data_IF_364143357758
#
_entry.id   IF_364143357758
#
_cell.length_a   1.000
_cell.length_b   1.000
_cell.length_c   1.000
_cell.angle_alpha   90.00
_cell.angle_beta   90.00
_cell.angle_gamma   90.00
#
_symmetry.space_group_name_H-M   'P 1'
#
loop_
_entity.id
_entity.type
_entity.pdbx_description
1 polymer ?
#
# COMPACT_ATOMS: atom_id res chain seq x y z
N UNK A 1 6.96 34.61 21.28
CA UNK A 1 8.48 34.00 21.69
C UNK A 1 8.39 34.09 22.94
N UNK A 2 8.98 33.05 23.94
CA UNK A 2 8.68 33.13 25.47
C UNK A 2 9.71 33.55 25.82
N UNK A 3 10.49 34.85 25.20
CA UNK A 3 11.61 35.26 25.91
C UNK A 3 11.29 36.93 25.75
N UNK A 4 10.87 37.15 25.11
CA UNK A 4 10.98 38.69 24.54
C UNK A 4 8.89 39.36 24.69
N UNK A 5 8.34 38.45 24.93
CA UNK A 5 6.78 38.66 25.02
C UNK A 5 6.18 39.41 23.63
N UNK A 6 6.96 39.16 22.71
CA UNK A 6 6.79 39.30 20.70
C UNK A 6 5.64 38.22 20.50
N UNK A 7 4.52 38.56 20.30
CA UNK A 7 3.39 38.05 19.66
C UNK A 7 3.93 38.10 17.65
N UNK A 8 4.46 36.77 17.65
CA UNK A 8 4.60 36.75 16.24
C UNK A 8 3.55 35.90 15.36
N UNK A 9 2.88 37.13 14.61
CA UNK A 9 1.48 36.23 13.60
C UNK A 9 2.44 35.27 12.35
N UNK A 10 2.02 33.96 12.55
CA UNK A 10 2.85 32.99 11.47
C UNK A 10 1.99 32.53 10.41
N UNK A 11 1.75 32.17 9.19
CA UNK A 11 1.03 31.44 8.24
C UNK A 11 1.41 30.41 8.53
N UNK A 12 0.37 29.12 9.01
CA UNK A 12 0.36 27.81 9.27
C UNK A 12 0.42 27.34 7.82
N UNK A 13 -1.08 27.56 7.56
CA UNK A 13 -1.43 26.93 5.67
C UNK A 13 -1.44 28.57 5.17
N UNK A 14 -0.97 28.74 3.79
CA UNK A 14 -1.68 29.59 3.14
C UNK A 14 -2.51 29.74 2.38
N UNK A 15 -3.40 30.89 1.56
CA UNK A 15 -4.28 30.60 1.07
C UNK A 15 -4.03 29.57 -0.42
N UNK A 16 -4.44 28.49 -0.65
CA UNK A 16 -4.17 27.67 -1.81
C UNK A 16 -5.80 27.60 -2.38
N UNK A 17 -5.19 27.09 -3.64
CA UNK A 17 -5.88 27.59 -4.65
C UNK A 17 -5.54 25.73 -5.58
N UNK A 18 -6.70 25.07 -6.12
CA UNK A 18 -6.38 23.81 -6.30
C UNK A 18 -7.47 23.18 -7.72
N UNK A 19 -6.60 23.44 -8.70
CA UNK A 19 -7.27 22.81 -10.22
C UNK A 19 -6.94 22.04 -10.70
N UNK A 20 -7.48 21.24 -11.60
CA UNK A 20 -7.87 20.25 -12.11
C UNK A 20 -8.26 20.29 -13.75
N UNK A 21 -7.37 20.05 -15.16
CA UNK A 21 -7.69 20.44 -16.07
C UNK A 21 -7.37 18.83 -17.12
N UNK A 22 -8.42 17.68 -17.05
CA UNK A 22 -8.20 16.47 -18.15
C UNK A 22 -9.12 16.78 -19.37
N UNK A 23 -8.37 16.67 -20.03
CA UNK A 23 -8.76 16.59 -21.47
C UNK A 23 -8.76 15.45 -22.14
N UNK A 24 -10.11 14.80 -22.38
CA UNK A 24 -10.10 13.33 -23.32
C UNK A 24 -10.37 12.92 -24.57
N UNK A 25 -9.47 12.85 -25.46
CA UNK A 25 -9.87 12.42 -26.79
C UNK A 25 -10.09 11.17 -27.32
N UNK A 26 -11.27 10.46 -27.47
CA UNK A 26 -10.95 9.06 -28.11
C UNK A 26 -10.94 9.00 -29.00
N UNK A 27 -10.17 7.55 -29.41
CA UNK A 27 -10.13 7.68 -30.98
C UNK A 27 -10.28 6.33 -31.30
N UNK A 28 -10.28 5.82 -32.44
CA UNK A 28 -10.91 4.43 -33.00
C UNK A 28 -10.37 3.31 -32.60
N UNK A 29 -11.54 2.47 -32.06
CA UNK A 29 -11.00 0.92 -31.57
C UNK A 29 -10.88 0.95 -29.90
N UNK A 30 -11.00 1.66 -29.62
CA UNK A 30 -11.04 2.11 -27.94
C UNK A 30 -10.33 2.86 -27.90
N UNK A 31 -8.98 2.82 -28.36
CA UNK A 31 -8.10 3.92 -28.22
C UNK A 31 -8.43 5.62 -27.62
N UNK A 32 -7.48 6.27 -26.64
CA UNK A 32 -7.61 7.30 -26.38
C UNK A 32 -6.05 8.28 -26.31
N UNK A 33 -6.45 9.44 -26.60
CA UNK A 33 -5.41 10.51 -26.06
C UNK A 33 -5.97 11.48 -24.99
N UNK A 34 -5.10 11.15 -23.76
CA UNK A 34 -5.68 12.15 -22.67
C UNK A 34 -4.57 13.30 -22.14
N UNK A 35 -4.90 14.20 -21.48
CA UNK A 35 -3.65 15.31 -21.23
C UNK A 35 -4.24 15.77 -20.38
N UNK A 36 -3.60 15.69 -18.99
CA UNK A 36 -3.93 16.03 -17.21
C UNK A 36 -3.14 17.19 -17.16
N UNK A 37 -3.35 18.09 -16.69
CA UNK A 37 -2.67 19.39 -15.74
C UNK A 37 -3.21 19.46 -14.64
N UNK A 38 -2.86 19.35 -13.03
CA UNK A 38 -3.00 19.44 -12.03
C UNK A 38 -1.91 20.84 -11.16
N UNK A 39 -2.71 21.96 -10.67
CA UNK A 39 -2.06 22.90 -9.98
C UNK A 39 -2.18 22.85 -8.93
N UNK A 40 -1.52 23.62 -8.20
CA UNK A 40 -2.10 24.01 -6.51
C UNK A 40 -0.52 24.87 -6.45
N UNK A 41 -2.07 26.40 -6.25
CA UNK A 41 -1.19 27.60 -6.28
C UNK A 41 -1.35 28.00 -5.05
N UNK A 42 -0.03 28.61 -3.99
CA UNK A 42 -0.17 28.95 -3.06
C UNK A 42 0.27 30.55 -2.82
N UNK A 43 -0.62 31.22 -1.96
CA UNK A 43 -0.04 32.90 -1.80
C UNK A 43 1.06 32.78 -0.30
N UNK A 44 1.61 33.56 -0.97
CA UNK A 44 3.00 34.19 0.30
C UNK A 44 4.41 33.62 -0.81
N UNK A 45 5.21 32.99 0.57
CA UNK A 45 6.51 32.74 -0.04
C UNK A 45 6.38 30.98 0.07
N UNK A 46 5.20 30.20 -0.35
CA UNK A 46 5.55 28.88 0.06
C UNK A 46 5.06 28.70 -1.71
N UNK A 47 6.05 27.39 -2.12
CA UNK A 47 6.26 26.89 -3.78
C UNK A 47 4.49 26.55 -4.36
N UNK A 48 4.95 26.88 -5.09
CA UNK A 48 3.55 26.36 -6.08
C UNK A 48 3.88 25.04 -6.97
N UNK A 49 2.75 24.23 -7.26
CA UNK A 49 3.18 22.71 -7.77
C UNK A 49 1.91 22.37 -8.80
N UNK A 50 2.74 22.00 -10.24
CA UNK A 50 1.95 21.64 -10.72
C UNK A 50 2.42 20.04 -11.61
N UNK A 51 1.75 19.43 -11.87
CA UNK A 51 2.08 18.06 -12.22
C UNK A 51 1.01 18.09 -13.30
N UNK A 52 2.12 17.55 -15.10
CA UNK A 52 1.49 17.56 -16.28
C UNK A 52 1.70 16.33 -16.77
N UNK A 53 0.51 15.64 -17.36
CA UNK A 53 0.73 14.44 -18.25
C UNK A 53 -0.43 14.19 -19.23
N UNK A 54 0.67 13.48 -20.14
CA UNK A 54 0.49 12.81 -21.55
C UNK A 54 0.36 11.19 -21.67
N UNK A 55 -0.92 10.94 -21.96
CA UNK A 55 -1.48 9.57 -21.73
C UNK A 55 -1.89 9.01 -22.91
N UNK A 56 -1.23 8.10 -23.92
CA UNK A 56 -2.02 7.57 -25.37
C UNK A 56 -1.77 6.01 -24.65
N UNK A 57 -3.39 5.51 -25.18
CA UNK A 57 -3.76 4.30 -25.34
C UNK A 57 -4.28 3.98 -26.08
N UNK A 58 -4.02 2.71 -26.79
CA UNK A 58 -4.11 2.53 -28.59
C UNK A 58 -4.48 0.82 -28.36
N UNK A 59 -5.15 0.62 -29.30
CA UNK A 59 -6.04 -0.77 -29.22
C UNK A 59 -5.98 -1.31 -30.91
N UNK A 60 -5.18 -2.56 -31.50
CA UNK A 60 -5.94 -2.89 -32.36
C UNK A 60 -7.27 -2.80 -33.02
N UNK A 61 -7.66 -3.27 -34.29
CA UNK A 61 -9.27 -3.49 -34.76
C UNK A 61 -9.87 -4.22 -33.77
N UNK A 62 -9.25 -5.12 -33.70
CA UNK A 62 -10.35 -6.81 -32.80
C UNK A 62 -9.99 -6.36 -31.07
N UNK A 63 -9.28 -5.34 -30.87
CA UNK A 63 -8.77 -4.98 -29.23
C UNK A 63 -8.05 -6.13 -28.31
N UNK A 64 -7.35 -7.26 -29.43
CA UNK A 64 -6.73 -8.32 -29.51
C UNK A 64 -5.40 -7.61 -28.63
N UNK A 65 -4.81 -6.62 -28.86
CA UNK A 65 -3.62 -5.90 -28.49
C UNK A 65 -3.71 -4.35 -28.33
N UNK A 66 -2.62 -4.23 -27.09
CA UNK A 66 -2.90 -3.11 -26.83
C UNK A 66 -1.51 -2.07 -26.09
N UNK A 67 -1.46 -1.01 -26.67
CA UNK A 67 -0.24 -0.57 -26.50
C UNK A 67 -0.73 0.82 -25.53
N UNK A 68 0.47 1.20 -24.82
CA UNK A 68 0.23 2.08 -23.51
C UNK A 68 1.44 3.14 -23.46
N UNK A 69 1.07 4.23 -23.37
CA UNK A 69 2.22 5.40 -23.02
C UNK A 69 1.68 6.35 -22.60
N UNK A 70 2.64 6.80 -21.17
CA UNK A 70 2.46 7.75 -20.05
C UNK A 70 3.75 8.26 -20.26
N UNK A 71 3.46 9.91 -19.94
CA UNK A 71 5.02 10.75 -19.82
C UNK A 71 4.09 12.15 -18.51
N UNK A 72 4.80 11.86 -17.69
CA UNK A 72 4.65 13.08 -16.56
C UNK A 72 5.44 13.68 -16.71
N UNK A 73 5.31 15.16 -16.19
CA UNK A 73 6.33 15.82 -15.29
C UNK A 73 5.77 16.44 -13.86
N UNK A 74 6.50 16.44 -12.85
CA UNK A 74 6.17 17.17 -11.79
C UNK A 74 6.91 18.52 -11.82
N UNK A 75 6.07 19.31 -11.40
CA UNK A 75 7.03 21.09 -11.08
C UNK A 75 6.55 21.86 -9.97
N UNK A 76 7.63 21.61 -9.61
CA UNK A 76 7.82 22.55 -8.07
C UNK A 76 8.48 24.25 -8.30
N UNK A 77 7.88 25.55 -8.08
CA UNK A 77 8.73 26.55 -8.31
C UNK A 77 8.06 27.49 -7.04
N UNK A 78 9.44 27.44 -7.15
CA UNK A 78 9.47 28.12 -5.56
C UNK A 78 9.95 29.71 -5.78
N UNK A 79 10.07 30.65 -4.57
CA UNK A 79 10.22 31.93 -4.40
C UNK A 79 11.79 32.38 -4.57
N UNK A 80 12.75 31.58 -3.56
CA UNK A 80 13.73 31.66 -3.24
C UNK A 80 14.84 30.47 -3.23
N UNK A 81 14.17 29.76 -4.18
CA UNK A 81 15.66 28.73 -4.89
C UNK A 81 14.94 27.76 -5.86
N UNK A 82 16.09 27.36 -6.64
CA UNK A 82 15.76 26.81 -7.93
C UNK A 82 14.74 25.97 -8.15
N UNK A 83 13.47 26.08 -9.44
CA UNK A 83 12.25 25.68 -9.84
C UNK A 83 12.84 23.65 -9.58
N UNK A 84 12.59 22.72 -8.90
CA UNK A 84 12.18 21.60 -9.61
C UNK A 84 11.47 20.66 -10.40
N UNK A 85 11.83 19.89 -10.62
CA UNK A 85 11.01 19.06 -12.21
C UNK A 85 11.80 17.90 -12.39
N UNK A 86 10.58 17.03 -12.01
CA UNK A 86 10.70 15.18 -12.08
C UNK A 86 10.03 14.35 -13.05
N UNK A 87 10.07 13.83 -13.44
CA UNK A 87 9.78 12.88 -14.96
C UNK A 87 9.34 11.26 -14.42
N UNK A 88 7.99 11.16 -15.11
CA UNK A 88 7.26 9.80 -14.76
C UNK A 88 7.39 9.15 -16.68
N UNK A 89 7.72 8.16 -16.74
CA UNK A 89 7.64 7.50 -18.02
C UNK A 89 7.08 6.35 -17.83
N UNK A 90 5.74 5.60 -18.70
CA UNK A 90 5.38 4.21 -18.81
C UNK A 90 5.50 4.03 -20.12
N UNK A 91 5.41 3.09 -20.23
CA UNK A 91 5.56 1.91 -21.10
C UNK A 91 4.87 0.54 -21.35
N UNK A 92 3.72 -0.17 -22.25
CA UNK A 92 3.05 -1.08 -21.91
C UNK A 92 2.73 -1.68 -23.64
N UNK A 93 3.32 -3.14 -23.59
CA UNK A 93 2.58 -3.55 -24.71
C UNK A 93 2.18 -4.60 -24.33
N UNK A 94 0.84 -5.48 -25.18
CA UNK A 94 0.76 -7.14 -24.41
C UNK A 94 -0.34 -6.83 -25.35
N UNK A 95 -1.53 -8.72 -25.41
CA UNK A 95 -2.03 -9.73 -25.98
C UNK A 95 -3.29 -9.07 -24.67
N UNK A 96 -4.16 -8.71 -24.39
CA UNK A 96 -5.46 -8.21 -23.92
C UNK A 96 -6.49 -9.01 -24.22
N UNK A 97 -6.96 -9.97 -25.08
CA UNK A 97 -8.25 -10.97 -24.81
C UNK A 97 -7.84 -12.14 -25.58
N UNK A 98 -8.89 -12.63 -24.92
CA UNK A 98 -8.87 -14.24 -25.39
C UNK A 98 -8.55 -14.94 -24.42
N UNK A 99 -7.74 -16.20 -24.55
CA UNK A 99 -7.94 -17.34 -22.91
C UNK A 99 -6.18 -17.22 -22.78
N UNK A 100 -5.40 -16.89 -23.69
CA UNK A 100 -4.14 -16.29 -23.36
C UNK A 100 -3.99 -14.68 -23.32
N UNK A 101 -3.48 -14.31 -22.39
CA UNK A 101 -3.17 -12.92 -21.83
C UNK A 101 -1.99 -13.00 -21.51
N UNK A 102 -1.29 -11.81 -21.88
CA UNK A 102 0.02 -11.24 -21.20
C UNK A 102 0.95 -9.85 -22.30
N UNK A 103 1.88 -9.61 -21.17
CA UNK A 103 2.49 -8.27 -21.98
C UNK A 103 3.45 -8.06 -21.12
N UNK A 104 4.63 -6.87 -21.67
CA UNK A 104 5.58 -6.04 -20.95
C UNK A 104 5.17 -4.89 -20.56
N UNK A 105 5.74 -4.62 -19.73
CA UNK A 105 5.90 -2.76 -19.21
C UNK A 105 6.82 -2.17 -18.39
N UNK A 106 7.32 -1.07 -18.90
CA UNK A 106 8.46 -0.58 -17.96
C UNK A 106 7.78 0.41 -17.81
N UNK A 107 8.43 0.83 -16.45
CA UNK A 107 7.91 2.30 -15.99
C UNK A 107 8.96 2.77 -15.32
N UNK A 108 9.75 4.21 -15.56
CA UNK A 108 10.81 4.98 -14.85
C UNK A 108 9.78 6.30 -14.12
N UNK A 109 10.41 6.35 -12.89
CA UNK A 109 10.27 7.64 -11.85
C UNK A 109 11.80 7.83 -11.08
N UNK A 110 12.12 9.13 -11.90
CA UNK A 110 12.93 9.84 -11.54
C UNK A 110 13.30 10.54 -9.54
N UNK A 111 14.34 10.88 -9.18
CA UNK A 111 14.88 10.85 -7.92
C UNK A 111 14.06 12.51 -7.51
N UNK A 112 13.37 13.14 -8.92
CA UNK A 112 13.09 14.44 -8.17
C UNK A 112 11.20 14.50 -8.82
N UNK A 113 11.19 13.24 -9.24
CA UNK A 113 9.51 13.34 -9.20
C UNK A 113 8.75 13.36 -8.38
N UNK A 114 7.73 14.27 -7.74
CA UNK A 114 7.21 13.96 -6.43
C UNK A 114 5.70 14.92 -7.05
N UNK A 115 4.73 14.23 -6.93
CA UNK A 115 3.19 14.51 -6.60
C UNK A 115 2.81 14.35 -5.49
N UNK A 116 3.11 14.39 -4.42
CA UNK A 116 2.45 14.68 -2.88
C UNK A 116 1.71 16.04 -2.74
N UNK A 117 1.52 16.79 -3.61
CA UNK A 117 0.81 17.93 -3.30
C UNK A 117 -0.69 17.45 -3.97
N UNK A 118 -0.51 16.45 -4.97
CA UNK A 118 -2.19 16.02 -5.76
C UNK A 118 -2.11 14.80 -5.22
N UNK A 119 -1.32 13.87 -4.90
CA UNK A 119 -1.82 12.40 -4.30
C UNK A 119 -0.60 11.37 -3.57
N UNK A 120 -0.52 10.87 -2.66
CA UNK A 120 0.09 10.26 -2.22
C UNK A 120 1.31 9.37 -3.24
N UNK A 121 2.69 9.94 -3.13
CA UNK A 121 3.82 9.08 -4.32
C UNK A 121 4.81 8.18 -2.88
N UNK A 122 4.43 6.75 -2.63
CA UNK A 122 5.64 6.06 -1.35
C UNK A 122 7.07 6.23 -2.22
N UNK A 123 7.33 6.60 -3.19
CA UNK A 123 8.51 6.01 -3.82
C UNK A 123 8.75 6.63 -5.30
N UNK A 124 10.11 7.68 -5.62
CA UNK A 124 10.14 7.74 -6.80
C UNK A 124 11.68 7.01 -6.53
N UNK A 125 12.55 7.29 -7.84
CA UNK A 125 14.32 7.09 -7.96
C UNK A 125 13.85 5.79 -8.63
N UNK A 126 12.76 4.96 -8.86
CA UNK A 126 13.25 3.48 -9.59
C UNK A 126 12.64 3.20 -10.96
N UNK A 127 13.21 2.25 -11.56
CA UNK A 127 13.00 1.89 -12.88
C UNK A 127 12.22 0.28 -12.44
N UNK A 128 11.78 -0.12 -13.45
CA UNK A 128 10.54 -0.84 -13.00
C UNK A 128 10.35 -1.35 -14.62
N UNK A 129 10.26 -3.00 -14.82
CA UNK A 129 10.54 -3.67 -16.04
C UNK A 129 8.99 -5.09 -14.82
N UNK A 130 7.97 -5.19 -16.01
CA UNK A 130 7.01 -6.25 -15.37
C UNK A 130 6.95 -6.82 -16.75
N UNK A 131 7.17 -8.77 -16.98
CA UNK A 131 6.44 -9.32 -17.72
C UNK A 131 5.57 -10.00 -17.25
N UNK A 132 4.16 -10.51 -17.47
CA UNK A 132 3.46 -11.31 -17.10
C UNK A 132 2.51 -12.28 -18.37
N UNK A 133 1.99 -13.30 -18.19
CA UNK A 133 1.30 -14.37 -18.84
C UNK A 133 -0.02 -14.98 -18.10
N UNK A 134 -1.09 -14.90 -18.72
CA UNK A 134 -2.01 -15.56 -17.65
C UNK A 134 -2.54 -16.54 -19.04
N UNK A 135 -3.44 -17.40 -18.59
CA UNK A 135 -4.05 -18.14 -19.18
C UNK A 135 -5.75 -18.50 -18.37
N UNK A 136 -6.65 -18.11 -18.93
CA UNK A 136 -8.27 -18.14 -18.68
C UNK A 136 -9.27 -18.79 -19.20
N UNK A 137 -9.77 -19.58 -18.25
CA UNK A 137 -10.72 -20.24 -18.87
C UNK A 137 -12.59 -20.06 -18.48
N UNK A 138 -13.13 -19.19 -18.62
CA UNK A 138 -14.32 -18.74 -18.78
C UNK A 138 -15.38 -19.51 -18.93
N UNK A 139 -15.55 -20.45 -19.23
CA UNK A 139 -16.89 -21.49 -19.97
C UNK A 139 -16.45 -22.45 -18.75
N UNK A 140 -17.61 -22.59 -18.06
CA UNK A 140 -17.58 -23.94 -17.26
C UNK A 140 -16.87 -25.31 -17.37
N UNK A 141 -16.10 -25.76 -16.78
CA UNK A 141 -15.76 -27.43 -17.12
C UNK A 141 -16.45 -28.38 -16.13
N UNK A 142 -15.51 -29.41 -15.98
CA UNK A 142 -16.54 -30.08 -14.94
C UNK A 142 -16.49 -30.25 -13.51
N UNK A 143 -14.86 -29.44 -12.68
CA UNK A 143 -15.11 -29.12 -11.62
C UNK A 143 -15.32 -27.80 -11.75
N UNK A 144 -15.24 -26.57 -12.33
CA UNK A 144 -14.79 -25.56 -12.07
C UNK A 144 -16.09 -24.71 -12.78
N UNK A 145 -16.24 -23.37 -12.54
CA UNK A 145 -17.23 -22.74 -13.30
C UNK A 145 -16.13 -21.64 -13.99
N UNK A 146 -14.89 -21.69 -13.84
CA UNK A 146 -14.15 -20.43 -14.37
C UNK A 146 -12.64 -20.82 -13.77
N UNK A 147 -11.72 -20.69 -14.01
CA UNK A 147 -9.95 -20.83 -13.41
C UNK A 147 -9.27 -20.29 -14.13
N UNK A 148 -7.66 -19.80 -13.92
CA UNK A 148 -6.95 -18.52 -14.42
C UNK A 148 -5.40 -19.32 -13.21
N UNK A 149 -4.09 -19.32 -14.40
CA UNK A 149 -3.17 -19.70 -14.36
C UNK A 149 -2.33 -18.55 -14.76
N UNK A 150 -1.63 -17.64 -13.97
CA UNK A 150 -0.43 -16.86 -14.10
C UNK A 150 1.34 -16.81 -13.54
N UNK A 151 1.58 -16.20 -14.38
CA UNK A 151 3.34 -16.24 -13.96
C UNK A 151 3.37 -14.87 -14.58
N UNK A 152 4.15 -14.03 -13.29
CA UNK A 152 4.41 -13.20 -13.48
C UNK A 152 6.48 -12.87 -13.39
N UNK A 153 7.23 -11.89 -13.87
CA UNK A 153 8.08 -11.18 -13.65
C UNK A 153 8.49 -10.07 -13.03
N UNK A 154 9.16 -9.89 -12.23
CA UNK A 154 9.37 -7.74 -11.71
C UNK A 154 10.75 -8.09 -11.51
N UNK A 155 11.12 -6.64 -12.09
CA UNK A 155 12.49 -6.33 -11.85
C UNK A 155 12.30 -4.67 -11.37
N UNK A 156 13.10 -4.62 -10.38
CA UNK A 156 13.44 -2.79 -9.90
C UNK A 156 14.72 -2.48 -9.96
N UNK A 157 15.09 -1.46 -9.93
CA UNK A 157 16.12 -0.78 -9.68
C UNK A 157 16.05 0.40 -9.22
N UNK A 158 17.39 0.76 -8.45
CA UNK A 158 17.36 2.23 -7.98
C UNK A 158 17.85 3.20 -9.33
N UNK A 159 17.00 3.79 -10.07
CA UNK A 159 17.18 4.40 -10.48
C UNK A 159 18.36 5.15 -10.98
N UNK A 160 18.56 6.11 -10.48
CA UNK A 160 20.20 6.85 -10.34
C UNK A 160 21.14 6.13 -10.47
N UNK A 161 21.35 5.32 -9.74
CA UNK A 161 22.37 4.81 -10.05
C UNK A 161 22.57 3.16 -10.40
N UNK A 162 21.19 3.21 -11.08
CA UNK A 162 20.97 1.65 -11.79
C UNK A 162 21.01 0.53 -11.12
N UNK A 163 21.86 0.34 -10.11
CA UNK A 163 21.08 -0.78 -9.03
C UNK A 163 20.53 -1.80 -8.81
N UNK A 164 20.41 -2.85 -8.65
CA UNK A 164 18.79 -3.65 -9.00
C UNK A 164 18.57 -3.63 -7.37
N UNK A 165 17.23 -3.43 -6.81
CA UNK A 165 17.02 -3.44 -6.11
C UNK A 165 15.99 -4.74 -5.39
N UNK A 166 15.28 -4.91 -6.43
CA UNK A 166 14.58 -6.07 -6.56
C UNK A 166 14.11 -7.25 -7.74
N UNK A 167 14.78 -8.38 -7.65
CA UNK A 167 13.86 -9.59 -8.79
C UNK A 167 12.74 -10.05 -7.80
N UNK A 168 12.08 -10.61 -8.64
CA UNK A 168 11.07 -11.62 -8.67
C UNK A 168 10.38 -12.60 -9.39
N UNK A 169 10.32 -13.66 -9.00
CA UNK A 169 9.20 -14.51 -10.45
C UNK A 169 7.92 -15.35 -9.07
N UNK A 170 6.80 -14.76 -9.55
CA UNK A 170 5.78 -15.27 -9.14
C UNK A 170 4.70 -16.11 -10.32
N UNK A 171 4.32 -17.28 -9.66
CA UNK A 171 3.42 -18.11 -10.55
C UNK A 171 2.26 -18.22 -9.50
N UNK A 172 0.98 -18.41 -9.84
CA UNK A 172 -0.24 -18.89 -9.23
C UNK A 172 -1.19 -19.28 -10.03
N UNK A 173 -2.28 -19.13 -9.18
CA UNK A 173 -3.81 -20.04 -10.06
C UNK A 173 -5.12 -19.23 -9.31
N UNK A 174 -6.26 -18.99 -9.66
CA UNK A 174 -7.61 -18.73 -9.25
C UNK A 174 -8.45 -19.48 -9.19
N UNK A 175 -9.59 -20.48 -8.90
CA UNK A 175 -10.11 -20.94 -9.35
C UNK A 175 -11.65 -20.92 -8.53
N UNK A 176 -12.73 -21.29 -9.37
CA UNK A 176 -13.83 -20.69 -8.63
C UNK A 176 -15.09 -22.21 -8.78
N UNK A 177 -15.06 -23.05 -8.27
CA UNK A 177 -15.57 -24.47 -7.80
C UNK A 177 -17.09 -23.86 -8.14
N UNK A 178 -17.74 -25.33 -9.44
CA UNK A 178 -18.69 -24.92 -10.22
C UNK A 178 -19.95 -25.16 -9.11
N UNK A 179 -20.42 -26.27 -8.16
CA UNK A 179 -20.86 -26.67 -7.34
C UNK A 179 -21.15 -25.67 -6.43
N UNK A 180 -20.23 -25.09 -5.67
CA UNK A 180 -21.04 -24.43 -4.28
C UNK A 180 -20.13 -23.05 -4.30
N UNK A 181 -19.91 -22.57 -5.92
CA UNK A 181 -19.45 -20.97 -6.04
C UNK A 181 -18.25 -20.76 -4.99
N UNK A 182 -17.20 -21.52 -4.53
CA UNK A 182 -16.29 -21.00 -3.51
C UNK A 182 -14.98 -20.81 -4.40
N UNK A 183 -14.27 -19.88 -4.05
CA UNK A 183 -13.05 -19.20 -4.98
C UNK A 183 -11.85 -19.64 -3.90
N UNK A 184 -10.70 -20.49 -4.72
CA UNK A 184 -9.47 -20.55 -4.15
C UNK A 184 -8.84 -19.88 -5.21
N UNK A 185 -7.80 -19.47 -4.45
CA UNK A 185 -6.30 -18.08 -5.22
C UNK A 185 -5.25 -18.92 -4.17
N UNK A 186 -4.13 -18.82 -4.96
CA UNK A 186 -2.68 -19.81 -4.59
C UNK A 186 -1.97 -18.57 -5.55
N UNK A 187 -0.71 -18.43 -4.69
CA UNK A 187 0.45 -18.23 -5.20
C UNK A 187 1.61 -18.43 -4.76
N UNK A 188 2.95 -18.71 -5.49
CA UNK A 188 3.86 -18.67 -4.95
C UNK A 188 5.20 -17.74 -5.58
N UNK A 189 5.80 -16.81 -4.55
CA UNK A 189 6.58 -16.13 -5.18
C UNK A 189 8.42 -16.23 -4.45
N UNK A 190 9.48 -16.26 -5.37
CA UNK A 190 10.89 -16.21 -5.16
C UNK A 190 10.87 -15.23 -5.39
N UNK A 191 11.84 -14.12 -4.38
CA UNK A 191 12.58 -13.21 -4.28
C UNK A 191 13.93 -13.15 -4.53
N UNK A 192 14.94 -13.09 -5.52
CA UNK A 192 16.50 -12.87 -5.77
C UNK A 192 17.11 -11.96 -4.24
N UNK A 193 18.07 -12.07 -4.07
CA UNK A 193 18.68 -11.32 -3.01
C UNK A 193 18.68 -9.92 -3.86
N UNK A 194 18.44 -8.87 -3.00
CA UNK A 194 18.17 -7.43 -3.76
C UNK A 194 18.53 -6.37 -2.49
N UNK A 195 18.31 -5.16 -2.56
CA UNK A 195 19.07 -4.50 -2.02
C UNK A 195 17.37 -3.50 -1.95
N UNK A 196 18.15 -2.45 -0.64
CA UNK A 196 17.15 -1.33 -0.09
C UNK A 196 17.47 -0.15 -0.07
N UNK A 197 17.83 1.18 -0.25
CA UNK A 197 18.11 2.35 -0.85
C UNK A 197 16.95 3.28 0.23
N UNK A 198 16.23 3.11 0.71
CA UNK A 198 15.57 3.67 1.56
C UNK A 198 15.38 3.57 3.05
N UNK A 199 15.49 2.31 3.25
CA UNK A 199 15.87 2.09 4.49
C UNK A 199 17.17 2.90 5.69
N UNK A 200 18.44 2.85 4.84
CA UNK A 200 19.78 3.61 5.46
C UNK A 200 19.30 4.88 5.64
N UNK A 201 17.95 5.94 5.62
CA UNK A 201 17.81 6.76 5.29
C UNK A 201 18.68 7.79 5.24
N UNK A 202 19.41 7.35 4.61
CA UNK A 202 20.69 8.02 4.12
C UNK A 202 20.63 8.28 2.27
N UNK A 203 20.90 9.11 1.37
CA UNK A 203 20.55 8.89 -0.35
C UNK A 203 21.99 8.17 -0.15
N UNK A 204 21.58 7.08 -1.36
CA UNK A 204 22.27 6.42 -2.41
C UNK A 204 22.98 5.08 -1.38
N UNK A 205 23.05 4.98 -0.26
CA UNK A 205 22.88 3.77 1.17
C UNK A 205 22.19 3.08 0.81
N UNK A 206 22.59 1.94 0.71
CA UNK A 206 22.38 0.62 0.26
C UNK A 206 21.92 -0.77 1.89
N UNK A 207 20.99 -1.20 1.87
CA UNK A 207 20.93 -2.60 2.49
C UNK A 207 20.65 -3.36 1.89
N UNK A 208 21.20 -4.71 2.24
CA UNK A 208 20.88 -6.05 1.67
C UNK A 208 20.22 -6.70 2.15
N UNK A 209 19.50 -6.90 1.68
CA UNK A 209 18.49 -8.07 1.66
C UNK A 209 18.38 -9.38 1.09
N UNK A 210 17.84 -10.66 2.27
CA UNK A 210 18.30 -11.69 2.09
C UNK A 210 17.66 -12.07 0.62
N UNK A 211 17.47 -13.32 0.10
CA UNK A 211 16.58 -14.34 -0.66
C UNK A 211 15.03 -15.13 -0.09
N UNK A 212 14.04 -14.57 -0.53
CA UNK A 212 13.12 -15.48 0.29
C UNK A 212 12.42 -16.39 -0.62
N UNK A 213 11.00 -16.99 -0.47
CA UNK A 213 10.31 -17.44 -0.41
C UNK A 213 8.69 -17.27 -0.06
N UNK A 214 7.87 -16.54 -0.55
CA UNK A 214 6.41 -16.43 -0.23
C UNK A 214 5.34 -17.48 -0.60
N UNK A 215 4.74 -17.78 0.04
CA UNK A 215 3.43 -18.53 -0.59
C UNK A 215 2.14 -17.95 0.62
N UNK A 216 1.39 -17.68 -1.09
CA UNK A 216 0.17 -17.17 -0.29
C UNK A 216 -1.31 -18.03 -0.68
N UNK A 217 -2.23 -18.22 0.60
CA UNK A 217 -3.07 -18.88 0.07
C UNK A 217 -4.50 -17.91 1.01
N UNK A 218 -5.30 -18.22 -0.62
CA UNK A 218 -6.67 -17.49 0.15
C UNK A 218 -8.55 -18.41 -0.29
N UNK A 219 -8.88 -18.48 0.47
CA UNK A 219 -10.39 -19.54 0.21
C UNK A 219 -11.81 -18.66 0.61
N UNK A 220 -12.06 -18.69 0.01
CA UNK A 220 -13.43 -17.76 -0.10
C UNK A 220 -14.67 -18.68 0.19
N UNK A 221 -15.94 -18.75 0.42
CA UNK A 221 -16.82 -18.84 -0.04
C UNK A 221 -18.00 -17.88 -0.44
N UNK A 222 -19.03 -18.62 -1.25
CA UNK A 222 -20.06 -18.30 -2.04
C UNK A 222 -20.61 -16.77 -1.34
N UNK A 223 -20.33 -15.75 -1.72
CA UNK A 223 -20.91 -14.11 -1.74
C UNK A 223 -21.96 -14.03 -1.90
N UNK A 224 -22.75 -14.79 -2.54
CA UNK A 224 -24.10 -14.97 -2.77
C UNK A 224 -25.18 -15.39 -1.65
N UNK A 225 -24.36 -15.85 -0.67
CA UNK A 225 -25.25 -16.69 0.86
C UNK A 225 -25.47 -15.27 1.67
N UNK A 226 -25.56 -15.76 2.40
CA UNK A 226 -26.31 -15.26 3.65
C UNK A 226 -25.26 -14.69 4.55
N UNK A 227 -24.71 -15.56 4.60
CA UNK A 227 -23.21 -15.69 5.31
C UNK A 227 -22.10 -16.25 4.47
N UNK A 228 -21.21 -15.43 4.83
CA UNK A 228 -19.93 -15.84 3.87
C UNK A 228 -18.57 -15.55 5.00
N UNK A 229 -17.89 -16.87 4.19
CA UNK A 229 -16.66 -16.56 5.29
C UNK A 229 -15.05 -15.96 3.73
N UNK A 230 -14.35 -15.54 4.02
CA UNK A 230 -13.20 -15.23 3.82
C UNK A 230 -11.91 -15.28 4.17
N UNK A 231 -10.83 -16.51 4.20
CA UNK A 231 -10.08 -16.27 4.76
C UNK A 231 -8.61 -16.71 4.09
N UNK A 232 -7.22 -15.80 4.21
CA UNK A 232 -5.79 -16.41 3.33
C UNK A 232 -5.17 -16.46 4.87
N UNK A 233 -3.59 -17.27 4.34
CA UNK A 233 -2.36 -17.26 4.75
C UNK A 233 -1.33 -16.81 3.76
N UNK A 234 -0.53 -16.43 4.31
CA UNK A 234 1.20 -16.12 3.66
C UNK A 234 1.91 -16.79 4.88
N UNK A 235 3.04 -17.40 4.17
CA UNK A 235 4.23 -17.77 4.62
C UNK A 235 5.52 -16.87 4.08
N UNK A 236 6.05 -16.65 4.47
CA UNK A 236 7.73 -15.77 4.04
C UNK A 236 8.80 -16.77 4.75
N UNK A 237 9.45 -17.51 4.16
CA UNK A 237 10.93 -17.92 4.54
C UNK A 237 11.85 -17.57 3.57
N UNK A 238 12.96 -16.76 4.73
CA UNK A 238 14.12 -16.29 4.13
C UNK A 238 15.23 -16.96 3.65
N UNK A 239 16.55 -16.91 3.01
CA UNK A 239 17.49 -17.96 2.67
C UNK A 239 18.66 -17.27 3.35
N UNK A 240 19.50 -18.21 3.77
CA UNK A 240 21.13 -17.88 4.37
C UNK A 240 21.37 -16.28 5.14
N UNK A 241 19.76 -16.35 5.84
CA UNK A 241 20.17 -14.86 6.81
C UNK A 241 20.19 -15.58 8.32
N UNK A 242 21.19 -14.48 9.04
CA UNK A 242 21.20 -15.11 10.18
C UNK A 242 20.06 -13.95 11.26
N UNK A 243 19.51 -12.71 10.54
CA UNK A 243 19.01 -11.76 11.14
C UNK A 243 17.71 -12.05 10.60
N UNK A 244 16.74 -12.26 9.47
CA UNK A 244 16.00 -12.94 9.37
C UNK A 244 15.36 -14.37 9.09
N UNK A 245 14.57 -13.79 10.11
CA UNK A 245 13.56 -15.48 10.45
C UNK A 245 12.38 -15.60 9.41
N UNK A 246 11.14 -17.19 9.91
CA UNK A 246 10.11 -17.00 8.86
C UNK A 246 9.17 -15.47 9.39
N UNK A 247 8.40 -15.66 8.78
CA UNK A 247 7.35 -14.78 8.66
C UNK A 247 5.55 -15.44 8.44
N UNK A 248 4.86 -14.86 9.25
CA UNK A 248 3.57 -16.19 9.10
C UNK A 248 2.28 -14.59 8.85
N UNK A 249 1.53 -14.12 8.16
CA UNK A 249 0.63 -13.73 8.01
C UNK A 249 -0.93 -14.18 7.69
N UNK A 250 -1.79 -14.14 8.53
CA UNK A 250 -3.59 -15.13 8.60
C UNK A 250 -4.13 -13.77 8.54
N UNK A 251 -5.22 -13.89 8.21
CA UNK A 251 -6.32 -12.84 8.10
C UNK A 251 -7.69 -13.83 7.41
N UNK A 252 -9.03 -13.63 8.24
CA UNK A 252 -10.41 -14.04 8.00
C UNK A 252 -10.98 -12.75 7.70
N UNK A 253 -11.99 -12.80 7.26
CA UNK A 253 -13.67 -12.01 7.09
C UNK A 253 -14.76 -13.03 7.09
N UNK A 254 -15.87 -12.63 8.02
CA UNK A 254 -17.04 -13.23 8.04
C UNK A 254 -18.18 -12.02 7.25
N UNK A 255 -18.50 -12.38 6.78
CA UNK A 255 -19.53 -11.61 6.13
C UNK A 255 -21.14 -12.14 6.41
N UNK A 256 -22.25 -11.06 7.26
CA UNK A 256 -23.77 -11.66 7.54
C UNK A 256 -24.52 -10.54 7.06
N UNK A 257 -25.45 -11.06 6.14
CA UNK A 257 -26.45 -10.87 5.46
C UNK A 257 -27.90 -11.22 6.38
N UNK A 258 -28.23 -10.19 7.33
CA UNK A 258 -29.51 -10.76 8.46
C UNK A 258 -30.71 -10.25 7.92
N UNK A 259 -31.64 -10.88 7.86
CA UNK A 259 -32.85 -10.55 6.75
C UNK A 259 -32.64 -9.10 5.98
N UNK A 260 -33.44 -7.96 5.67
CA UNK A 260 -33.13 -7.44 4.67
C UNK A 260 -32.31 -6.13 4.79
N UNK A 261 -32.07 -5.89 5.89
CA UNK A 261 -31.94 -4.38 6.71
C UNK A 261 -30.28 -4.74 6.71
N UNK A 262 -29.76 -5.81 7.30
CA UNK A 262 -28.67 -5.43 8.25
C UNK A 262 -27.73 -6.48 7.58
N UNK A 263 -26.44 -5.45 7.30
CA UNK A 263 -25.54 -6.46 6.72
C UNK A 263 -24.14 -5.80 7.54
N UNK A 264 -23.39 -6.79 7.95
CA UNK A 264 -22.32 -7.00 9.07
C UNK A 264 -21.12 -7.94 8.70
N UNK A 265 -20.20 -7.10 8.63
CA UNK A 265 -18.88 -7.80 7.81
C UNK A 265 -17.63 -7.35 9.15
N UNK A 266 -17.11 -8.54 10.06
CA UNK A 266 -16.13 -8.55 10.38
C UNK A 266 -14.82 -9.17 10.17
N UNK A 267 -13.48 -8.63 10.64
CA UNK A 267 -12.65 -9.35 10.07
C UNK A 267 -11.14 -9.14 10.94
N UNK A 268 -10.54 -9.68 10.54
CA UNK A 268 -9.36 -9.82 11.49
C UNK A 268 -8.13 -10.14 10.54
N UNK A 269 -6.44 -9.11 10.80
CA UNK A 269 -5.39 -9.51 10.38
C UNK A 269 -4.59 -10.13 11.52
N UNK A 270 -3.89 -11.13 11.74
CA UNK A 270 -2.86 -11.58 12.46
C UNK A 270 -1.49 -11.61 11.45
N UNK A 271 -0.55 -10.73 12.22
CA UNK A 271 0.93 -10.89 11.63
C UNK A 271 2.20 -11.42 12.72
N UNK A 272 2.63 -12.02 12.50
CA UNK A 272 3.80 -12.49 13.65
C UNK A 272 5.27 -12.54 12.31
N UNK A 273 6.02 -11.79 12.66
CA UNK A 273 7.33 -11.60 11.76
C UNK A 273 8.12 -11.84 13.47
N UNK A 274 8.92 -13.17 13.30
CA UNK A 274 9.51 -13.31 14.28
C UNK A 274 11.22 -12.70 14.24
N UNK A 275 11.65 -12.28 13.10
CA UNK A 275 12.93 -11.41 13.02
C UNK A 275 13.07 -10.78 11.51
N UNK A 276 13.49 -9.65 12.03
CA UNK A 276 13.94 -8.94 10.48
C UNK A 276 14.43 -7.58 11.28
N UNK A 277 15.36 -7.01 9.99
CA UNK A 277 16.22 -5.95 10.24
C UNK A 277 15.11 -4.57 9.99
N UNK A 278 15.44 -3.22 10.60
CA UNK A 278 15.21 -1.93 10.84
C UNK A 278 16.30 -0.84 11.17
N UNK A 279 16.03 0.44 10.37
CA UNK A 279 16.80 1.11 11.05
C UNK A 279 16.84 1.77 11.86
N UNK A 280 17.42 2.27 13.10
CA UNK A 280 16.80 2.44 14.45
C UNK A 280 17.35 4.33 14.80
N UNK A 281 18.57 4.39 14.50
CA UNK A 281 19.12 5.60 14.70
C UNK A 281 20.30 5.99 13.82
N UNK A 282 21.02 7.56 13.97
CA UNK A 282 22.49 7.12 13.84
C UNK A 282 24.01 7.69 15.12
N UNK A 283 24.57 7.05 15.23
CA UNK A 283 25.43 7.41 16.25
C UNK A 283 27.39 6.84 15.07
N UNK A 284 27.74 8.09 15.91
CA UNK A 284 28.79 8.25 15.19
C UNK A 284 29.16 8.55 13.82
N UNK A 285 28.67 9.10 13.21
CA UNK A 285 28.29 8.42 11.46
C UNK A 285 27.92 7.38 11.48
N UNK A 286 27.42 6.11 11.86
CA UNK A 286 27.28 4.96 11.40
C UNK A 286 25.19 5.03 11.13
N UNK A 287 25.46 4.32 10.29
CA UNK A 287 24.01 3.98 10.45
C UNK A 287 23.49 2.70 11.01
N UNK A 288 22.21 2.53 12.15
CA UNK A 288 22.37 1.82 13.23
C UNK A 288 20.90 1.39 12.88
N UNK A 289 21.08 -0.35 12.69
CA UNK A 289 20.09 -1.04 12.32
C UNK A 289 19.94 -1.79 13.36
N UNK A 290 18.30 -2.26 13.79
CA UNK A 290 17.92 -3.05 14.89
C UNK A 290 17.47 -4.49 13.84
N UNK A 291 18.27 -5.64 14.55
CA UNK A 291 16.89 -7.06 14.92
C UNK A 291 15.50 -6.81 15.84
N UNK A 292 14.75 -6.86 14.91
CA UNK A 292 13.25 -6.81 15.49
C UNK A 292 12.26 -7.60 15.33
N UNK A 293 11.41 -7.94 16.41
CA UNK A 293 10.34 -9.04 16.25
C UNK A 293 8.94 -7.85 15.91
N UNK A 294 7.86 -8.51 15.30
CA UNK A 294 6.81 -7.47 14.89
C UNK A 294 5.35 -8.60 15.26
N UNK A 295 4.71 -8.06 15.75
CA UNK A 295 3.43 -8.71 16.03
C UNK A 295 2.56 -8.07 15.76
N UNK A 296 1.53 -7.89 15.04
CA UNK A 296 0.59 -7.15 14.56
C UNK A 296 -0.85 -7.87 14.40
N UNK A 297 -2.09 -6.68 15.48
CA UNK A 297 -3.58 -7.37 15.56
C UNK A 297 -4.24 -6.24 14.59
N UNK A 298 -4.79 -6.36 13.24
CA UNK A 298 -5.88 -5.74 13.26
C UNK A 298 -7.42 -6.02 13.01
N UNK A 299 -8.34 -5.37 13.53
CA UNK A 299 -9.78 -5.71 13.45
C UNK A 299 -10.41 -4.94 13.38
N UNK A 300 -11.56 -5.24 12.43
CA UNK A 300 -12.69 -4.33 11.57
C UNK A 300 -14.04 -4.56 12.17
N UNK A 301 -14.87 -3.62 12.54
CA UNK A 301 -16.29 -4.22 12.19
C UNK A 301 -16.88 -3.24 11.58
N UNK A 302 -18.04 -3.63 10.74
CA UNK A 302 -18.65 -2.74 9.49
C UNK A 302 -19.82 -3.09 9.50
N UNK A 303 -20.72 -2.11 10.11
CA UNK A 303 -22.02 -2.69 10.45
C UNK A 303 -23.23 -1.33 9.16
N UNK A 304 -23.95 -1.94 8.38
CA UNK A 304 -24.58 -1.40 7.53
C UNK A 304 -26.30 -1.78 7.43
N UNK A 305 -27.02 -0.65 8.26
CA UNK A 305 -28.56 -0.80 8.79
C UNK A 305 -29.24 -0.19 7.82
N UNK A 306 -30.41 -0.62 6.74
CA UNK A 306 -30.85 0.21 5.96
C UNK A 306 -32.15 -0.05 7.02
N UNK A 307 -32.63 1.19 7.61
CA UNK A 307 -33.82 1.35 8.04
C UNK A 307 -34.99 1.11 7.18
N UNK A 308 -35.14 1.97 6.21
CA UNK A 308 -36.10 1.91 4.73
C UNK A 308 -35.20 2.44 3.64
N UNK A 309 -36.04 2.95 2.90
CA UNK A 309 -35.54 2.63 1.87
C UNK A 309 -34.94 4.48 1.62
N UNK A 310 -35.19 5.09 2.48
CA UNK A 310 -34.62 6.54 2.74
C UNK A 310 -33.55 6.69 3.78
N UNK A 311 -33.41 5.52 4.39
CA UNK A 311 -32.70 5.79 5.86
C UNK A 311 -31.88 4.51 6.42
N UNK A 312 -30.36 5.22 5.94
CA UNK A 312 -29.45 4.50 6.31
C UNK A 312 -28.19 4.86 7.44
N UNK A 313 -27.48 3.53 8.00
CA UNK A 313 -26.83 3.75 9.12
C UNK A 313 -25.79 3.10 8.56
N UNK A 314 -24.61 3.52 9.03
CA UNK A 314 -23.56 2.78 8.89
C UNK A 314 -22.77 3.13 9.70
N UNK A 315 -22.20 2.05 10.36
CA UNK A 315 -21.08 2.10 11.82
C UNK A 315 -19.70 1.70 10.89
N UNK A 316 -18.50 1.87 11.62
CA UNK A 316 -17.34 1.12 11.32
C UNK A 316 -16.48 1.03 12.58
N UNK A 317 -15.99 0.35 13.08
CA UNK A 317 -14.86 0.22 14.26
C UNK A 317 -13.62 0.08 14.21
N UNK A 318 -12.52 0.00 14.25
CA UNK A 318 -11.51 -0.42 13.64
C UNK A 318 -10.36 -0.17 14.80
N UNK A 319 -9.59 -1.48 15.15
CA UNK A 319 -9.03 -1.38 15.93
C UNK A 319 -7.55 -1.91 15.40
N UNK A 320 -6.05 -1.02 15.73
CA UNK A 320 -5.45 -1.31 14.89
C UNK A 320 -3.90 -1.49 16.47
N UNK A 321 -3.29 -2.47 16.34
CA UNK A 321 -2.39 -3.17 17.38
C UNK A 321 -1.03 -3.67 16.74
N UNK A 322 0.33 -3.18 16.94
CA UNK A 322 1.05 -3.42 16.67
C UNK A 322 2.64 -3.30 17.71
N UNK A 323 3.47 -4.12 17.98
CA UNK A 323 4.51 -3.76 19.18
C UNK A 323 5.49 -4.42 18.22
N UNK A 324 6.43 -3.63 18.18
CA UNK A 324 8.03 -3.90 17.75
C UNK A 324 8.66 -4.29 19.16
N UNK A 325 9.49 -5.44 18.93
CA UNK A 325 10.52 -5.63 20.19
C UNK A 325 12.01 -5.12 19.49
N UNK A 326 12.93 -5.05 20.00
CA UNK A 326 14.30 -4.23 19.42
C UNK A 326 15.51 -5.56 20.08
N UNK A 327 16.00 -6.37 19.46
CA UNK A 327 16.63 -7.18 20.75
C UNK A 327 18.45 -7.13 20.32
N UNK A 328 18.62 -7.02 19.04
CA UNK A 328 20.40 -6.74 18.82
C UNK A 328 20.58 -5.52 17.66
N UNK A 329 21.45 -5.15 17.84
CA UNK A 329 22.04 -3.82 16.90
C UNK A 329 22.94 -4.42 15.96
N UNK A 330 23.03 -3.27 14.89
CA UNK A 330 23.92 -3.56 13.71
C UNK A 330 24.90 -2.23 13.34
N UNK A 331 25.52 -2.04 13.07
CA UNK A 331 26.01 -1.07 11.72
C UNK A 331 26.34 -1.54 10.32
N UNK A 332 25.81 -0.43 9.75
CA UNK A 332 25.45 -0.89 8.44
C UNK A 332 26.60 -0.58 7.38
N UNK A 333 27.45 -1.47 6.89
CA UNK A 333 29.00 -1.31 5.90
C UNK A 333 28.28 -0.68 5.18
N UNK A 334 29.44 0.12 4.04
CA UNK A 334 29.31 0.42 2.69
C UNK A 334 29.13 -0.17 1.88
N UNK A 335 29.08 -1.63 1.89
CA UNK A 335 28.73 -2.56 1.03
C UNK A 335 27.03 -3.31 1.35
N UNK A 336 26.69 -2.69 2.36
CA UNK A 336 25.25 -2.73 2.83
C UNK A 336 24.76 -4.18 3.29
N UNK A 337 25.88 -4.33 4.24
CA UNK A 337 25.93 -5.66 4.91
C UNK A 337 25.69 -5.16 6.38
N UNK A 338 25.16 -5.84 7.19
CA UNK A 338 24.73 -5.92 8.85
C UNK A 338 25.71 -6.20 9.47
N UNK A 339 26.91 -5.79 10.14
CA UNK A 339 27.91 -6.59 11.22
C UNK A 339 27.13 -5.94 12.46
N UNK A 340 27.43 -6.91 13.01
CA UNK A 340 26.96 -6.35 15.13
C UNK A 340 27.85 -5.82 15.39
N UNK A 341 27.12 -4.37 16.49
CA UNK A 341 28.38 -3.91 17.27
C UNK A 341 28.18 -3.76 18.64
N UNK A 342 29.27 -2.94 19.34
CA UNK A 342 29.09 -2.95 20.70
C UNK A 342 29.12 -1.45 21.31
N UNK A 343 28.10 -0.60 20.47
CA UNK A 343 27.80 1.18 21.07
C UNK A 343 27.05 0.82 21.97
N UNK A 344 27.41 1.63 22.55
CA UNK A 344 26.21 1.57 24.29
C UNK A 344 24.70 2.56 23.88
N UNK A 345 24.11 1.63 23.10
CA UNK A 345 22.81 1.86 22.54
C UNK A 345 22.15 0.75 23.27
N UNK A 346 20.44 1.19 24.38
CA UNK A 346 19.68 -0.18 24.60
C UNK A 346 18.82 -0.67 23.45
N UNK A 347 18.94 -1.36 23.06
CA UNK A 347 17.54 -1.50 21.83
C UNK A 347 16.20 -1.63 21.65
N UNK A 348 15.87 -1.86 23.42
CA UNK A 348 14.95 -1.47 23.89
C UNK A 348 14.52 -0.49 23.79
N UNK A 349 14.79 0.50 24.20
CA UNK A 349 14.86 2.39 24.05
C UNK A 349 13.88 2.39 23.04
N UNK A 350 13.81 1.42 21.65
CA UNK A 350 13.48 1.72 20.61
C UNK A 350 12.26 0.90 20.41
N UNK A 351 11.87 0.16 21.33
CA UNK A 351 10.79 -0.94 21.64
C UNK A 351 9.49 0.13 21.12
N UNK A 352 8.50 -0.39 20.16
CA UNK A 352 7.00 0.54 19.76
C UNK A 352 5.98 -0.51 20.38
N UNK A 353 4.80 0.18 20.87
CA UNK A 353 4.01 -0.28 21.61
C UNK A 353 2.78 0.57 21.07
N UNK A 354 2.03 0.77 19.58
CA UNK A 354 1.21 1.16 19.00
C UNK A 354 -0.22 0.88 18.40
N UNK A 355 -1.28 1.63 19.28
CA UNK A 355 -2.46 1.14 19.66
C UNK A 355 -3.36 2.18 18.76
N UNK A 356 -4.20 1.77 17.93
CA UNK A 356 -5.29 2.96 17.10
C UNK A 356 -6.36 2.44 17.16
N UNK A 357 -7.63 3.20 17.55
CA UNK A 357 -9.21 2.85 17.98
C UNK A 357 -9.89 3.90 16.95
N UNK A 358 -10.73 3.38 15.81
CA UNK A 358 -11.34 4.40 15.17
C UNK A 358 -13.05 3.77 15.19
N UNK A 359 -13.92 4.81 15.73
CA UNK A 359 -15.17 4.71 15.42
C UNK A 359 -16.16 5.83 14.34
N UNK A 360 -15.98 5.02 13.29
CA UNK A 360 -16.88 6.26 12.06
C UNK A 360 -18.60 5.85 12.24
N UNK A 361 -19.35 6.71 12.56
CA UNK A 361 -20.88 6.37 12.31
C UNK A 361 -20.91 7.03 11.28
N UNK A 362 -22.39 7.42 10.86
CA UNK A 362 -23.16 7.97 9.77
C UNK A 362 -24.22 7.29 9.14
N UNK A 363 -25.41 8.37 9.52
CA UNK A 363 -26.92 8.34 9.30
C UNK A 363 -27.01 8.82 7.73
N UNK A 364 -27.69 8.60 7.12
CA UNK A 364 -28.16 9.55 6.52
C UNK A 364 -29.43 9.29 5.79
N UNK A 365 -30.52 10.27 5.73
CA UNK A 365 -32.00 10.32 5.60
C UNK A 365 -32.49 10.95 4.66
N UNK A 366 -32.56 10.54 3.85
CA UNK A 366 -33.42 11.43 2.34
C UNK A 366 -34.81 11.74 2.48
N UNK A 367 -35.36 12.68 2.93
CA UNK A 367 -36.42 13.38 3.36
C UNK A 367 -37.06 13.91 2.27
N UNK A 368 -36.68 14.03 0.91
CA UNK A 368 -37.70 14.40 -0.40
C UNK A 368 -36.87 14.13 -1.22
N UNK A 369 -37.31 14.06 -2.97
CA UNK A 369 -36.45 13.92 -3.68
C UNK A 369 -35.42 14.92 -3.81
N UNK A 370 -34.16 14.27 -3.96
CA UNK A 370 -32.97 15.05 -4.31
C UNK A 370 -32.58 15.38 -3.09
N UNK A 371 -33.49 15.35 -1.83
CA UNK A 371 -32.89 16.33 -0.47
C UNK A 371 -32.48 15.34 0.38
N UNK A 372 -31.33 15.08 1.39
CA UNK A 372 -30.62 14.32 2.10
C UNK A 372 -30.16 15.18 3.16
N UNK A 373 -30.30 14.85 4.32
CA UNK A 373 -29.24 15.07 5.92
C UNK A 373 -28.71 13.95 6.52
N UNK A 374 -27.47 14.33 6.39
CA UNK A 374 -26.19 13.25 6.83
C UNK A 374 -25.79 13.59 8.25
N UNK A 375 -26.12 12.48 9.44
CA UNK A 375 -25.30 12.79 10.56
C UNK A 375 -24.40 12.23 10.85
N UNK A 376 -22.69 12.93 10.97
CA UNK A 376 -21.78 12.36 11.15
C UNK A 376 -20.87 12.47 12.56
N UNK A 377 -20.65 10.89 12.68
CA UNK A 377 -19.76 11.17 14.47
C UNK A 377 -18.14 10.50 13.67
N UNK A 378 -17.48 11.00 14.51
CA UNK A 378 -15.64 10.13 14.33
C UNK A 378 -15.23 10.45 15.41
N UNK A 379 -14.87 9.20 16.01
CA UNK A 379 -13.85 9.29 17.14
C UNK A 379 -12.60 8.48 16.57
N UNK A 380 -11.53 8.79 16.84
CA UNK A 380 -10.13 8.06 16.64
C UNK A 380 -9.17 8.58 18.40
N UNK A 381 -8.91 7.66 18.85
CA UNK A 381 -8.11 7.64 19.66
C UNK A 381 -7.00 6.55 19.62
N UNK A 382 -5.26 7.26 19.58
CA UNK A 382 -3.91 6.53 19.46
C UNK A 382 -3.82 6.78 20.61
N UNK A 383 -3.07 5.32 21.33
CA UNK A 383 -2.28 5.01 22.37
C UNK A 383 -0.91 4.47 22.06
N UNK A 384 0.04 5.06 22.60
CA UNK A 384 1.82 4.95 22.78
C UNK A 384 2.49 4.71 23.53
N UNK A 385 3.28 3.78 23.74
CA UNK A 385 4.22 3.75 24.59
C UNK A 385 4.96 2.62 24.07
N UNK A 386 5.95 2.51 25.09
CA UNK A 386 7.26 1.55 24.82
C UNK A 386 7.12 0.22 25.54
N UNK A 387 5.80 -0.05 26.73
CA UNK A 387 5.69 -1.48 26.90
C UNK A 387 5.27 -2.52 26.32
N UNK A 388 6.16 -3.09 25.46
CA UNK A 388 5.58 -4.54 24.70
C UNK A 388 5.17 -5.78 26.01
N UNK A 389 5.09 -5.30 27.00
CA UNK A 389 4.87 -6.81 27.99
C UNK A 389 3.30 -6.49 27.91
N UNK A 390 2.79 -5.36 27.94
CA UNK A 390 1.10 -5.23 27.44
C UNK A 390 0.31 -6.18 26.99
N UNK A 391 -0.52 -6.93 27.43
CA UNK A 391 -1.59 -7.68 26.66
C UNK A 391 -2.31 -7.03 25.71
N UNK A 392 -2.70 -7.74 24.61
CA UNK A 392 -3.78 -6.80 23.95
C UNK A 392 -4.83 -6.45 24.30
N UNK A 393 -5.54 -7.08 25.29
CA UNK A 393 -6.65 -6.20 25.92
C UNK A 393 -6.33 -5.33 27.02
N UNK A 394 -5.20 -4.81 27.47
CA UNK A 394 -4.95 -4.46 27.97
C UNK A 394 -4.78 -2.96 27.49
N UNK A 395 -4.45 -2.98 26.08
CA UNK A 395 -3.61 -2.03 25.05
C UNK A 395 -4.83 -1.46 24.78
N UNK A 396 -6.28 -2.32 24.55
CA UNK A 396 -7.63 -2.25 23.71
C UNK A 396 -8.28 -1.06 25.04
N UNK A 397 -8.13 -2.05 25.87
CA UNK A 397 -8.64 -1.02 27.17
C UNK A 397 -8.35 0.45 27.39
N UNK A 398 -6.84 0.52 27.22
CA UNK A 398 -6.23 1.49 27.63
C UNK A 398 -6.61 2.64 26.56
N UNK A 399 -6.71 2.48 25.34
CA UNK A 399 -6.69 2.92 24.09
C UNK A 399 -8.30 3.50 23.79
N UNK A 400 -9.13 2.61 24.42
CA UNK A 400 -10.73 3.22 24.49
C UNK A 400 -10.81 4.22 25.66
N UNK A 401 -9.78 4.25 26.59
CA UNK A 401 -10.37 5.33 27.83
C UNK A 401 -9.37 6.55 27.44
N UNK A 402 -8.60 6.68 26.48
CA UNK A 402 -7.97 8.13 26.39
C UNK A 402 -8.73 8.97 25.09
#
# INVERSE_FOLDING_TARGET
>A
NSTTGEVRKVTTNPFTNYNAIVLDKALKNNSSLTFVNNSVLRSGSAYDANLTALQYKWYNKDRTYSFRLKKGVSQKYFSDADNEFGYEYFAYLGKVSGKWTGGVSAKLVDDTFDTNDFGFLPRNNQLRFIGDVRYTENKPKKLFSNYQFFANHSQYYYHSLMEKEERDYRVGTNATFKKNQHTVFADFTYYEKGQNFYEPRVKDRQFNKPAQTQAFFEYQTNRNKNLSFAGYTVFVNYYNSKIYTNEFIAGYGIRARIGQHLFAYFSQKYEDLDSNAGFITFENDDIIFGQRSIKELVNGLTLNYSVNSKLNINARLRHYWIQVDYNKQFSLQDNGDLVENSYDINPNDFDDNFNQFNIDFLAKWQFAPASEISLGYKLGNTFFNNDIRSSYLSNLKNTIKE
#
